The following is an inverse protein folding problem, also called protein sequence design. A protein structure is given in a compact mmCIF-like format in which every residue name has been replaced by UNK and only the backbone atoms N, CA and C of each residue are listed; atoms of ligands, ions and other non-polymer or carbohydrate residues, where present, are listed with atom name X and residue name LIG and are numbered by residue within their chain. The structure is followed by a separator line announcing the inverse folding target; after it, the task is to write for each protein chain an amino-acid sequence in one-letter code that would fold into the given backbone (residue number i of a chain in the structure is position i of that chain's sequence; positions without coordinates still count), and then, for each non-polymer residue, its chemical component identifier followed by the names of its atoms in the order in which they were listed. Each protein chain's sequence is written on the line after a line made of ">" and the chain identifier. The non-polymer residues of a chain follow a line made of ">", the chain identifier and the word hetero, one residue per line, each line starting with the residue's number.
data_IF_491414472877
#
_entry.id   IF_491414472877
#
_cell.length_a   1.000
_cell.length_b   1.000
_cell.length_c   1.000
_cell.angle_alpha   90.00
_cell.angle_beta   90.00
_cell.angle_gamma   90.00
#
_symmetry.space_group_name_H-M   'P 1'
#
loop_
_entity.id
_entity.type
_entity.pdbx_description
1 polymer ?
#
# COMPACT_ATOMS: atom_id res chain seq x y z
N UNK A 1 -29.44 -54.71 8.61
CA UNK A 1 -28.18 -56.01 10.01
C UNK A 1 -29.26 -56.02 10.90
N UNK A 2 -30.85 -56.40 10.39
CA UNK A 2 -31.18 -57.97 11.00
C UNK A 2 -31.28 -57.98 12.61
N UNK A 3 -32.61 -58.32 12.88
CA UNK A 3 -33.43 -58.98 13.98
C UNK A 3 -32.50 -60.10 14.73
N UNK A 4 -33.02 -60.45 16.00
CA UNK A 4 -32.71 -61.84 16.44
C UNK A 4 -33.94 -61.32 17.87
N UNK A 5 -35.27 -62.26 17.77
CA UNK A 5 -35.71 -62.57 18.82
C UNK A 5 -35.75 -63.79 19.52
N UNK A 6 -36.03 -64.01 20.53
CA UNK A 6 -36.26 -65.49 21.29
C UNK A 6 -35.67 -65.61 22.49
N UNK A 7 -36.08 -65.84 23.53
CA UNK A 7 -37.26 -66.63 24.24
C UNK A 7 -37.60 -66.50 25.28
N UNK A 8 -39.08 -66.95 25.65
CA UNK A 8 -39.84 -66.89 27.04
C UNK A 8 -39.24 -68.26 28.06
N UNK A 9 -40.28 -67.86 29.06
CA UNK A 9 -39.97 -68.50 30.13
C UNK A 9 -39.08 -68.59 31.54
N UNK A 10 -39.94 -68.27 32.71
CA UNK A 10 -38.85 -68.21 33.75
C UNK A 10 -38.69 -69.38 34.36
N UNK A 11 -37.93 -69.54 35.79
CA UNK A 11 -38.90 -70.18 36.84
C UNK A 11 -38.91 -69.34 38.06
N UNK A 12 -40.52 -69.58 38.58
CA UNK A 12 -40.59 -68.86 39.82
C UNK A 12 -39.37 -69.80 40.74
N UNK A 13 -38.85 -68.93 41.42
CA UNK A 13 -38.04 -69.27 42.83
C UNK A 13 -38.31 -68.46 44.20
N UNK A 14 -39.28 -68.92 44.91
CA UNK A 14 -39.27 -68.79 46.24
C UNK A 14 -39.00 -67.90 46.83
N UNK A 15 -39.61 -67.38 47.42
CA UNK A 15 -39.44 -66.74 48.81
C UNK A 15 -38.35 -66.93 49.93
N UNK A 16 -37.69 -66.42 49.74
CA UNK A 16 -36.18 -66.94 51.42
C UNK A 16 -36.38 -64.94 51.80
N UNK A 17 -37.39 -64.43 51.92
CA UNK A 17 -37.41 -63.54 53.17
C UNK A 17 -36.57 -63.81 54.18
N UNK A 18 -35.14 -63.40 54.04
CA UNK A 18 -34.77 -63.89 55.75
C UNK A 18 -33.81 -62.56 55.91
N UNK A 19 -34.67 -61.25 55.85
CA UNK A 19 -34.62 -60.50 56.81
C UNK A 19 -33.96 -60.50 57.67
N UNK A 20 -32.13 -60.98 58.00
CA UNK A 20 -31.78 -61.01 59.31
C UNK A 20 -31.60 -59.46 59.39
N UNK A 21 -32.54 -58.81 60.56
CA UNK A 21 -32.47 -57.67 61.14
C UNK A 21 -31.09 -57.89 61.84
N UNK A 22 -30.16 -56.93 61.69
CA UNK A 22 -29.10 -57.13 62.85
C UNK A 22 -29.65 -55.95 63.67
N UNK A 23 -29.23 -56.75 64.68
CA UNK A 23 -29.47 -55.73 65.69
C UNK A 23 -28.57 -55.01 66.04
N UNK A 24 -28.19 -53.40 65.52
CA UNK A 24 -27.19 -52.18 65.84
C UNK A 24 -27.40 -52.18 66.69
N UNK A 25 -26.22 -52.61 67.49
CA UNK A 25 -25.74 -52.26 68.60
C UNK A 25 -25.80 -50.93 69.03
N UNK A 26 -25.87 -49.91 70.19
CA UNK A 26 -25.32 -49.15 70.65
C UNK A 26 -23.82 -48.62 69.76
N UNK A 27 -22.61 -49.25 70.16
CA UNK A 27 -21.88 -49.60 69.62
C UNK A 27 -21.58 -49.60 68.49
N UNK A 28 -22.50 -50.17 67.30
CA UNK A 28 -22.36 -50.20 65.82
C UNK A 28 -22.54 -48.89 65.68
N UNK A 29 -23.52 -48.20 65.61
CA UNK A 29 -24.22 -47.12 65.77
C UNK A 29 -23.11 -45.63 65.71
N UNK A 30 -22.17 -46.16 66.77
CA UNK A 30 -21.50 -45.18 67.29
C UNK A 30 -19.77 -44.81 66.15
N UNK A 31 -19.67 -46.35 65.86
CA UNK A 31 -19.16 -46.57 64.77
C UNK A 31 -18.85 -45.91 63.40
N UNK A 32 -20.24 -46.05 62.62
CA UNK A 32 -21.06 -45.27 61.90
C UNK A 32 -20.70 -43.78 61.60
N UNK A 33 -21.32 -43.52 62.63
CA UNK A 33 -21.24 -41.74 62.93
C UNK A 33 -19.66 -41.26 62.98
N UNK A 34 -18.62 -42.36 63.53
CA UNK A 34 -17.56 -42.17 63.90
C UNK A 34 -16.78 -41.94 62.05
N UNK A 35 -17.61 -43.18 61.56
CA UNK A 35 -16.66 -43.23 60.36
C UNK A 35 -17.35 -42.59 59.47
N UNK A 36 -18.83 -41.92 59.46
CA UNK A 36 -19.54 -40.57 58.77
C UNK A 36 -18.63 -39.10 59.05
N UNK A 37 -18.13 -39.19 60.51
CA UNK A 37 -17.14 -38.03 60.73
C UNK A 37 -15.71 -37.88 60.00
N UNK A 38 -15.36 -39.37 60.00
CA UNK A 38 -13.73 -39.64 59.78
C UNK A 38 -13.52 -39.01 57.81
N UNK A 39 -15.06 -39.03 57.19
CA UNK A 39 -14.95 -39.22 55.55
C UNK A 39 -15.30 -37.07 55.75
N UNK A 40 -16.17 -36.14 56.42
CA UNK A 40 -15.73 -34.94 56.20
C UNK A 40 -13.91 -34.42 56.98
N UNK A 41 -13.31 -35.45 57.03
CA UNK A 41 -12.03 -35.20 57.39
C UNK A 41 -11.42 -35.31 56.39
N UNK A 42 -11.42 -36.11 55.36
CA UNK A 42 -10.75 -36.65 53.97
C UNK A 42 -11.24 -35.50 53.12
N UNK A 43 -10.60 -34.79 53.32
CA UNK A 43 -10.75 -33.59 51.86
C UNK A 43 -9.40 -33.27 51.33
N UNK A 44 -9.24 -33.97 50.35
CA UNK A 44 -8.16 -33.76 49.14
C UNK A 44 -8.43 -32.93 47.93
N UNK A 45 -7.64 -31.72 48.28
CA UNK A 45 -7.64 -30.56 47.38
C UNK A 45 -6.26 -30.89 46.25
N UNK A 46 -5.62 -32.17 46.07
CA UNK A 46 -4.71 -31.77 45.20
C UNK A 46 -4.72 -31.74 43.87
N UNK A 47 -6.19 -32.19 43.48
CA UNK A 47 -6.41 -32.08 42.32
C UNK A 47 -6.45 -30.43 41.68
N UNK A 48 -7.40 -29.59 42.65
CA UNK A 48 -8.00 -28.29 42.29
C UNK A 48 -6.43 -27.95 42.19
N UNK A 49 -5.62 -27.87 43.25
CA UNK A 49 -4.17 -26.99 43.70
C UNK A 49 -3.37 -27.69 42.37
N UNK A 50 -3.39 -28.79 41.42
CA UNK A 50 -2.87 -29.03 40.14
C UNK A 50 -3.62 -28.02 39.23
N UNK A 51 -4.83 -27.97 38.82
CA UNK A 51 -5.13 -27.44 37.98
C UNK A 51 -4.95 -26.62 37.78
N UNK A 52 -5.17 -25.63 39.34
CA UNK A 52 -4.89 -24.45 39.40
C UNK A 52 -3.08 -24.22 39.09
N UNK A 53 -2.62 -24.32 39.57
CA UNK A 53 -0.76 -24.45 39.14
C UNK A 53 -0.67 -24.41 37.13
N UNK A 54 -1.30 -25.13 36.71
CA UNK A 54 -1.42 -25.50 35.23
C UNK A 54 -1.93 -24.27 34.58
N UNK A 55 -2.85 -23.85 35.47
CA UNK A 55 -3.79 -22.90 34.56
C UNK A 55 -2.53 -21.33 34.73
N UNK A 56 -1.76 -21.34 35.97
CA UNK A 56 -0.83 -20.21 36.44
C UNK A 56 0.29 -19.95 35.44
N UNK A 57 0.67 -21.78 34.83
CA UNK A 57 1.40 -21.62 34.28
C UNK A 57 1.29 -21.32 32.22
N UNK A 58 -0.03 -21.58 32.39
CA UNK A 58 -0.31 -21.24 30.66
C UNK A 58 -0.76 -19.67 30.52
N UNK A 59 -0.85 -18.90 31.88
CA UNK A 59 -0.88 -17.42 31.90
C UNK A 59 0.44 -17.02 31.38
N UNK A 60 1.41 -17.23 32.39
CA UNK A 60 2.89 -16.99 32.37
C UNK A 60 3.15 -16.97 31.07
N UNK A 61 2.89 -18.38 30.21
CA UNK A 61 3.53 -18.52 28.92
C UNK A 61 3.05 -17.37 27.83
N UNK A 62 1.54 -17.46 28.49
CA UNK A 62 0.79 -16.25 27.80
C UNK A 62 1.36 -14.96 27.57
N UNK A 63 1.57 -14.68 28.70
CA UNK A 63 2.60 -13.47 28.80
C UNK A 63 3.73 -13.19 28.54
N UNK A 64 4.61 -14.14 28.53
CA UNK A 64 6.08 -14.16 27.84
C UNK A 64 5.61 -14.00 26.11
N UNK A 65 4.52 -14.77 25.63
CA UNK A 65 4.64 -14.50 24.28
C UNK A 65 3.87 -13.20 23.67
N UNK A 66 3.34 -12.87 24.75
CA UNK A 66 2.66 -11.16 24.46
C UNK A 66 3.81 -10.13 24.30
N UNK A 67 4.51 -10.32 25.35
CA UNK A 67 6.03 -9.48 25.60
C UNK A 67 6.58 -9.81 23.77
N UNK A 68 6.47 -10.81 23.87
CA UNK A 68 7.57 -11.18 22.26
C UNK A 68 7.05 -10.61 21.00
N UNK A 69 5.44 -10.72 21.49
CA UNK A 69 4.67 -9.70 20.11
C UNK A 69 5.00 -8.13 20.82
N UNK A 70 5.28 -7.60 21.51
CA UNK A 70 5.20 -6.23 21.64
C UNK A 70 6.25 -5.99 21.26
N UNK A 71 7.51 -6.56 21.37
CA UNK A 71 9.02 -6.20 21.41
C UNK A 71 8.88 -6.23 19.94
N UNK A 72 8.48 -7.18 19.00
CA UNK A 72 8.33 -7.01 17.40
C UNK A 72 7.83 -6.24 16.86
N UNK A 73 6.48 -5.39 17.84
CA UNK A 73 6.00 -4.36 17.19
C UNK A 73 6.92 -2.91 16.86
N UNK A 74 7.57 -2.93 18.32
CA UNK A 74 8.31 -2.30 18.65
C UNK A 74 9.40 -1.75 17.58
N UNK A 75 10.30 -3.16 17.32
CA UNK A 75 11.48 -3.14 16.32
C UNK A 75 10.89 -2.80 14.60
N UNK A 76 9.67 -3.56 14.74
CA UNK A 76 9.13 -3.10 13.39
C UNK A 76 8.73 -1.44 12.89
N UNK A 77 8.01 -1.03 14.12
CA UNK A 77 7.63 0.54 13.87
C UNK A 77 8.86 1.16 14.27
N UNK A 78 10.47 0.81 14.58
CA UNK A 78 11.32 1.34 14.69
C UNK A 78 12.11 1.34 13.17
N UNK A 79 11.82 0.17 12.72
CA UNK A 79 12.57 0.28 11.34
C UNK A 79 11.30 1.24 10.60
N UNK A 80 10.57 0.51 10.71
CA UNK A 80 9.14 1.08 9.51
C UNK A 80 9.77 3.27 9.60
N UNK A 81 9.54 4.10 10.67
CA UNK A 81 10.08 5.13 11.25
C UNK A 81 11.19 5.36 11.06
N UNK A 82 11.94 4.79 11.15
CA UNK A 82 13.91 5.30 11.26
C UNK A 82 14.01 4.92 9.83
N UNK A 83 14.08 4.28 9.17
CA UNK A 83 14.22 4.11 7.09
C UNK A 83 13.20 3.88 6.72
N UNK A 84 11.98 3.10 6.67
CA UNK A 84 11.28 2.98 5.62
C UNK A 84 10.16 4.27 5.00
N UNK A 85 9.70 4.81 6.00
CA UNK A 85 9.13 6.58 5.90
C UNK A 85 9.96 6.98 5.49
N UNK A 86 10.89 7.42 6.00
CA UNK A 86 12.19 8.47 4.95
C UNK A 86 12.64 8.09 4.04
N UNK A 87 12.84 6.66 3.31
CA UNK A 87 13.32 6.60 2.34
C UNK A 87 11.98 6.76 1.55
N UNK A 88 10.77 6.42 1.23
CA UNK A 88 9.73 6.20 1.07
C UNK A 88 10.12 8.20 0.66
N UNK A 89 9.26 8.96 1.67
CA UNK A 89 9.70 10.07 1.32
C UNK A 89 10.47 11.04 0.47
N UNK A 90 11.77 10.02 0.83
CA UNK A 90 12.85 10.79 -0.20
C UNK A 90 12.65 10.72 -1.55
N UNK A 91 11.99 9.09 -1.97
CA UNK A 91 11.67 8.72 -3.21
C UNK A 91 10.33 9.41 -3.85
N UNK A 92 9.48 9.74 -3.13
CA UNK A 92 8.51 10.65 -3.75
C UNK A 92 8.72 12.52 -3.86
N UNK A 93 9.63 12.74 -2.95
CA UNK A 93 10.29 14.11 -3.57
C UNK A 93 11.16 13.73 -4.70
N UNK A 94 11.77 12.89 -5.39
CA UNK A 94 12.74 12.89 -6.86
C UNK A 94 11.69 12.39 -7.69
N UNK A 95 10.53 12.13 -7.32
CA UNK A 95 8.93 12.09 -8.27
C UNK A 95 8.32 13.16 -8.61
N UNK A 96 8.33 14.17 -7.25
CA UNK A 96 8.04 15.25 -7.31
C UNK A 96 9.04 16.36 -8.98
N UNK A 97 10.18 16.04 -8.37
CA UNK A 97 10.93 16.57 -9.33
C UNK A 97 11.05 15.98 -10.72
N UNK A 98 10.63 15.13 -10.87
CA UNK A 98 10.43 14.23 -12.24
C UNK A 98 8.66 14.78 -12.87
N UNK A 99 8.11 14.80 -12.02
CA UNK A 99 6.77 15.86 -12.42
C UNK A 99 6.78 17.46 -12.69
N UNK A 100 7.59 18.02 -12.08
CA UNK A 100 7.79 19.72 -12.41
C UNK A 100 8.52 19.36 -13.69
N UNK A 101 9.78 18.76 -14.37
CA UNK A 101 10.36 17.97 -15.43
C UNK A 101 9.11 18.15 -16.71
N UNK A 102 8.62 17.25 -16.11
CA UNK A 102 7.47 17.17 -17.28
C UNK A 102 6.43 18.34 -17.25
N UNK A 103 6.28 19.09 -16.52
CA UNK A 103 5.29 20.31 -16.87
C UNK A 103 5.86 21.35 -17.22
N UNK A 104 6.96 21.41 -17.52
CA UNK A 104 8.25 22.44 -17.96
C UNK A 104 8.04 21.88 -19.00
N UNK A 105 7.96 20.80 -19.55
CA UNK A 105 8.84 19.87 -20.95
C UNK A 105 7.24 20.60 -21.48
N UNK A 106 5.54 20.34 -20.94
CA UNK A 106 4.41 20.67 -21.50
C UNK A 106 4.42 22.21 -21.96
N UNK A 107 4.56 22.80 -20.93
CA UNK A 107 4.58 24.29 -21.04
C UNK A 107 6.12 24.72 -22.52
N UNK A 108 6.40 23.90 -22.76
CA UNK A 108 7.83 24.22 -23.56
C UNK A 108 6.78 24.00 -25.05
N UNK A 109 6.18 22.66 -24.80
CA UNK A 109 5.85 21.98 -26.51
C UNK A 109 4.76 23.34 -26.40
N UNK A 110 4.04 23.58 -25.75
CA UNK A 110 2.98 25.09 -26.05
C UNK A 110 3.35 26.22 -26.58
N UNK A 111 4.67 26.67 -26.41
CA UNK A 111 5.24 27.97 -26.64
C UNK A 111 5.04 27.41 -28.31
N UNK A 112 6.17 25.71 -28.43
CA UNK A 112 6.81 25.48 -29.93
C UNK A 112 5.55 25.65 -30.69
N UNK A 113 4.26 24.79 -30.20
CA UNK A 113 2.78 25.38 -30.81
C UNK A 113 2.71 26.86 -31.43
N UNK A 114 2.54 27.31 -30.53
CA UNK A 114 2.08 28.87 -30.60
C UNK A 114 3.01 29.49 -31.74
N UNK A 115 4.50 29.19 -31.47
CA UNK A 115 5.57 30.20 -32.96
C UNK A 115 5.45 28.97 -33.88
N UNK A 116 4.76 27.77 -34.21
CA UNK A 116 4.93 27.36 -35.17
C UNK A 116 3.68 27.95 -35.97
N UNK A 117 2.54 27.82 -35.09
CA UNK A 117 0.92 28.42 -35.88
C UNK A 117 1.58 30.16 -36.37
N UNK A 118 2.38 30.30 -35.95
CA UNK A 118 2.35 31.95 -36.48
C UNK A 118 3.28 32.09 -37.50
N UNK A 119 4.07 31.06 -37.70
CA UNK A 119 4.98 30.47 -38.60
C UNK A 119 4.10 30.26 -39.91
N UNK A 120 3.59 29.55 -39.76
CA UNK A 120 2.23 28.77 -40.82
C UNK A 120 1.62 30.11 -41.27
N UNK A 121 0.70 31.39 -40.18
CA UNK A 121 0.52 32.10 -41.05
C UNK A 121 1.03 33.21 -41.60
N UNK A 122 2.37 33.21 -41.42
CA UNK A 122 3.50 34.41 -42.44
C UNK A 122 3.34 33.43 -43.57
N UNK A 123 3.57 32.28 -43.52
CA UNK A 123 3.51 31.31 -44.86
C UNK A 123 2.63 31.84 -45.52
N UNK A 124 1.76 31.42 -45.07
CA UNK A 124 0.33 31.58 -45.77
C UNK A 124 0.04 32.71 -46.31
N UNK A 125 0.42 33.72 -45.28
CA UNK A 125 0.10 35.45 -46.25
C UNK A 125 1.33 35.62 -46.98
N UNK A 126 2.51 35.26 -47.08
CA UNK A 126 3.82 35.43 -48.28
C UNK A 126 3.50 35.00 -49.03
N UNK A 127 2.57 33.11 -49.18
CA UNK A 127 2.13 32.75 -50.25
C UNK A 127 0.83 33.47 -51.32
N UNK A 128 -0.35 33.93 -50.64
CA UNK A 128 -1.31 34.34 -51.11
C UNK A 128 -0.97 35.76 -51.57
N UNK A 129 0.22 36.32 -51.01
CA UNK A 129 0.96 37.94 -51.88
C UNK A 129 1.59 37.40 -52.91
N UNK A 130 2.34 36.58 -53.11
CA UNK A 130 3.17 35.75 -54.05
C UNK A 130 2.51 35.18 -55.60
N UNK A 131 1.11 34.58 -55.38
CA UNK A 131 -0.21 33.98 -56.02
C UNK A 131 -0.52 34.92 -56.59
N UNK A 132 -0.77 36.00 -55.32
CA UNK A 132 -2.03 37.54 -56.26
C UNK A 132 -0.63 38.13 -57.00
N UNK A 133 0.66 38.72 -56.54
CA UNK A 133 1.55 39.13 -57.45
C UNK A 133 1.59 38.61 -59.20
N UNK A 134 1.95 37.48 -58.99
CA UNK A 134 1.65 36.36 -60.43
C UNK A 134 0.12 36.98 -61.03
N UNK A 135 -0.81 37.03 -60.34
CA UNK A 135 -2.39 37.30 -61.03
C UNK A 135 -1.87 38.63 -61.24
N UNK A 136 -1.45 39.52 -60.59
CA UNK A 136 -1.84 41.49 -61.00
C UNK A 136 -0.56 41.59 -62.14
N UNK A 137 0.61 40.40 -62.24
CA UNK A 137 1.51 40.50 -63.27
C UNK A 137 0.42 40.35 -65.04
N UNK A 138 -0.48 39.31 -64.73
CA UNK A 138 -0.63 38.90 -65.91
C UNK A 138 -2.21 39.91 -66.08
N UNK A 139 -2.98 40.93 -65.37
CA UNK A 139 -3.29 42.21 -65.44
C UNK A 139 -2.96 42.79 -65.86
N UNK A 140 -1.83 43.43 -65.37
CA UNK A 140 -1.16 44.79 -66.24
C UNK A 140 -0.20 43.79 -67.44
N UNK A 141 -0.38 43.47 -67.77
CA UNK A 141 0.32 42.65 -69.20
C UNK A 141 -0.88 42.89 -70.33
N UNK A 142 -1.78 43.43 -69.84
CA UNK A 142 -2.86 43.25 -70.67
C UNK A 142 -3.70 44.74 -70.89
N UNK A 143 -2.54 45.79 -70.38
CA UNK A 143 -2.89 47.23 -70.63
C UNK A 143 -1.33 48.16 -70.75
N UNK A 144 -0.84 47.50 -71.15
CA UNK A 144 0.00 48.03 -72.42
C UNK A 144 -0.22 49.38 -72.58
N UNK A 145 -0.40 50.48 -72.43
CA UNK A 145 -0.57 51.87 -73.34
C UNK A 145 0.60 52.79 -72.87
N UNK A 146 1.33 52.91 -73.30
CA UNK A 146 2.23 54.57 -72.69
C UNK A 146 1.57 55.68 -71.83
N UNK A 147 2.16 55.77 -70.28
CA UNK A 147 2.12 57.14 -70.03
C UNK A 147 2.93 57.11 -68.50
N UNK A 148 3.75 57.96 -68.23
CA UNK A 148 3.99 58.86 -67.03
C UNK A 148 4.32 58.15 -65.66
N UNK A 149 5.62 58.55 -64.96
CA UNK A 149 5.89 58.04 -63.84
C UNK A 149 5.28 58.50 -63.03
N UNK A 150 4.98 58.05 -62.02
CA UNK A 150 4.39 58.72 -60.25
C UNK A 150 5.12 57.64 -59.62
N UNK A 151 6.41 58.52 -58.84
CA UNK A 151 6.86 58.01 -57.63
C UNK A 151 5.91 57.35 -56.44
N UNK A 152 6.02 55.93 -56.41
CA UNK A 152 5.48 55.03 -55.55
C UNK A 152 6.84 54.76 -54.17
N UNK A 153 6.50 55.03 -53.23
CA UNK A 153 7.30 54.94 -52.27
C UNK A 153 7.31 53.40 -52.24
N UNK A 154 8.49 52.84 -52.39
CA UNK A 154 9.07 51.46 -51.93
C UNK A 154 8.92 51.02 -50.40
N UNK A 155 7.73 50.56 -50.13
CA UNK A 155 8.08 50.11 -48.67
C UNK A 155 8.72 48.81 -48.81
N UNK A 156 10.10 48.76 -48.90
CA UNK A 156 11.14 47.65 -48.68
C UNK A 156 10.25 46.72 -47.25
N UNK A 157 9.62 45.55 -47.41
CA UNK A 157 9.55 44.73 -46.44
C UNK A 157 10.17 44.27 -46.08
N UNK A 158 10.62 44.79 -44.42
CA UNK A 158 11.73 44.40 -43.52
C UNK A 158 11.07 43.15 -43.39
N UNK A 159 11.60 41.87 -43.68
CA UNK A 159 11.79 40.68 -43.01
C UNK A 159 12.27 40.66 -41.16
N UNK A 160 11.18 40.94 -40.77
CA UNK A 160 11.82 40.71 -39.08
C UNK A 160 11.58 38.91 -38.83
N UNK A 161 13.14 38.27 -38.42
CA UNK A 161 13.07 37.29 -38.12
C UNK A 161 12.11 36.58 -36.52
N UNK A 162 11.35 35.90 -36.67
CA UNK A 162 10.99 35.40 -35.42
C UNK A 162 11.94 35.09 -34.70
N UNK A 163 11.23 35.46 -33.22
CA UNK A 163 11.99 35.30 -31.93
C UNK A 163 12.00 33.53 -31.64
N UNK A 164 13.48 32.84 -32.33
CA UNK A 164 13.49 31.69 -32.06
C UNK A 164 13.64 31.17 -30.42
N UNK A 165 12.99 30.51 -30.08
CA UNK A 165 12.76 30.02 -28.63
C UNK A 165 14.18 29.53 -28.38
N UNK A 166 14.64 29.53 -26.88
CA UNK A 166 15.73 29.20 -26.27
C UNK A 166 15.36 28.22 -25.32
N UNK A 167 15.82 26.84 -25.81
CA UNK A 167 15.74 25.35 -24.73
C UNK A 167 16.33 25.72 -23.46
N UNK A 168 17.22 26.79 -23.30
CA UNK A 168 17.90 27.13 -21.96
C UNK A 168 17.02 27.94 -21.02
N UNK A 169 15.64 28.26 -21.44
CA UNK A 169 15.25 28.93 -20.30
C UNK A 169 14.50 28.32 -20.13
N UNK A 170 13.83 26.74 -20.10
CA UNK A 170 12.77 25.98 -19.92
C UNK A 170 13.75 25.11 -19.42
N UNK A 171 14.97 24.71 -19.70
CA UNK A 171 15.64 23.14 -18.96
C UNK A 171 17.39 24.29 -18.89
N UNK A 172 17.27 24.78 -17.43
CA UNK A 172 18.46 24.86 -17.26
C UNK A 172 19.86 24.03 -17.00
N UNK A 173 20.68 23.78 -17.75
CA UNK A 173 21.77 22.75 -17.26
C UNK A 173 22.24 22.14 -15.69
N UNK A 174 22.20 21.14 -16.07
CA UNK A 174 22.05 20.11 -14.97
C UNK A 174 23.22 20.42 -13.90
N UNK A 175 22.73 21.22 -12.76
CA UNK A 175 24.20 21.42 -11.88
C UNK A 175 24.50 20.11 -11.61
N UNK A 176 26.06 19.95 -12.11
CA UNK A 176 26.74 18.31 -11.90
C UNK A 176 25.97 17.75 -10.42
N UNK A 177 24.97 17.20 -9.97
CA UNK A 177 25.12 16.25 -8.59
C UNK A 177 26.83 16.04 -8.76
N UNK A 178 27.61 16.54 -7.58
CA UNK A 178 28.72 15.98 -7.06
C UNK A 178 28.54 14.48 -6.28
N UNK A 179 28.08 13.53 -7.32
CA UNK A 179 28.62 12.46 -6.45
C UNK A 179 29.22 12.28 -5.05
N UNK A 180 28.45 12.14 -4.19
CA UNK A 180 28.70 11.51 -2.63
C UNK A 180 28.62 9.99 -3.27
N UNK A 181 29.33 9.49 -4.67
CA UNK A 181 29.39 7.93 -4.16
C UNK A 181 30.65 7.45 -2.84
N UNK A 182 29.79 6.83 -2.08
CA UNK A 182 30.10 6.29 -1.18
C UNK A 182 29.74 4.37 -1.13
N UNK A 183 30.37 3.42 -2.26
CA UNK A 183 30.41 2.41 -1.90
C UNK A 183 31.30 2.12 -0.60
N UNK A 184 30.88 0.99 0.20
CA UNK A 184 30.37 -0.23 0.17
C UNK A 184 30.76 -0.84 1.22
N UNK A 185 29.89 -1.86 1.64
CA UNK A 185 30.28 -3.06 2.00
C UNK A 185 31.28 -3.01 3.51
N UNK A 186 30.50 -3.67 4.46
CA UNK A 186 30.68 -3.97 5.54
C UNK A 186 29.83 -4.10 6.67
N UNK A 187 29.09 -5.57 6.57
CA UNK A 187 29.91 -6.66 7.56
C UNK A 187 29.32 -8.12 7.71
N UNK A 188 29.66 -8.71 7.41
CA UNK A 188 29.77 -10.56 7.39
C UNK A 188 30.38 -10.75 8.14
N UNK A 189 31.00 -10.68 9.16
CA UNK A 189 31.15 -11.72 10.47
C UNK A 189 31.18 -11.11 11.46
N UNK A 190 30.46 -11.78 12.13
CA UNK A 190 31.01 -12.11 13.76
C UNK A 190 29.75 -13.08 14.25
#
# INVERSE_FOLDING_TARGET
>A
MEVSAEDNSGPESETKNNSVIEETTPESFIEDIADDYVHYTKFDSTKEKEKFNENIEEMLTKLEEFCGLVDMIRVDNNLCLSETLPRLQKKCAKMQEIFEKVDKLEAFVGVVQANMAVLEECVNKAEDEMGSLSGLKKMLSSFVGPKKSVSKSDKKLVFEPPEIFSTKAYFPEPQGDKETEKEETSEKNS
#
